data_IF_520023772610
#
_entry.id   IF_520023772610
#
_cell.length_a   1.000
_cell.length_b   1.000
_cell.length_c   1.000
_cell.angle_alpha   90.00
_cell.angle_beta   90.00
_cell.angle_gamma   90.00
#
_symmetry.space_group_name_H-M   'P 1'
#
loop_
_entity.id
_entity.type
_entity.pdbx_description
1 polymer ?
#
# COMPACT_ATOMS: atom_id res chain seq x y z
N UNK A 1 17.29 19.83 -46.59
CA UNK A 1 16.37 20.50 -45.53
C UNK A 1 14.70 19.37 -45.59
N UNK A 2 14.69 18.78 -44.79
CA UNK A 2 13.50 17.73 -45.03
C UNK A 2 13.27 17.17 -43.18
N UNK A 3 12.57 17.83 -42.03
CA UNK A 3 12.70 17.29 -41.46
C UNK A 3 11.01 16.91 -41.11
N UNK A 4 11.83 15.08 -40.34
CA UNK A 4 10.72 13.99 -40.41
C UNK A 4 10.65 14.00 -38.74
N UNK A 5 9.39 14.35 -38.16
CA UNK A 5 9.03 14.53 -36.69
C UNK A 5 8.68 13.30 -36.50
N UNK A 6 9.55 12.25 -35.71
CA UNK A 6 9.43 10.95 -35.31
C UNK A 6 8.28 10.71 -34.15
N UNK A 7 6.91 10.34 -34.23
CA UNK A 7 5.85 10.04 -33.71
C UNK A 7 6.37 9.32 -32.49
N UNK A 8 6.67 9.42 -30.99
CA UNK A 8 6.86 8.45 -30.22
C UNK A 8 5.15 7.55 -30.56
N UNK A 9 5.55 6.14 -30.75
CA UNK A 9 4.87 5.09 -30.52
C UNK A 9 5.08 5.06 -29.15
N UNK A 10 3.73 5.40 -28.13
CA UNK A 10 3.21 4.82 -26.80
C UNK A 10 3.37 3.31 -27.01
N UNK A 11 4.16 2.28 -26.78
CA UNK A 11 3.71 1.17 -26.83
C UNK A 11 3.31 1.51 -25.34
N UNK A 12 1.85 0.26 -25.61
CA UNK A 12 1.48 -0.24 -24.35
C UNK A 12 2.23 -1.39 -23.78
N UNK A 13 2.46 -1.25 -22.39
CA UNK A 13 3.47 -2.05 -21.67
C UNK A 13 2.15 -3.24 -21.41
N UNK A 14 2.47 -4.12 -22.30
CA UNK A 14 1.54 -5.78 -22.41
C UNK A 14 2.07 -6.04 -21.17
N UNK A 15 1.51 -6.47 -20.25
CA UNK A 15 2.04 -7.29 -18.94
C UNK A 15 1.55 -8.56 -18.77
N UNK A 16 2.96 -8.92 -18.84
CA UNK A 16 2.91 -10.60 -18.71
C UNK A 16 3.00 -10.98 -17.02
N UNK A 17 1.58 -11.23 -16.74
CA UNK A 17 1.08 -11.81 -15.52
C UNK A 17 1.37 -13.76 -15.94
N UNK A 18 2.86 -13.85 -15.29
CA UNK A 18 3.15 -15.07 -15.42
C UNK A 18 2.36 -16.40 -14.64
N UNK A 19 1.70 -15.44 -13.47
CA UNK A 19 0.70 -15.92 -11.96
C UNK A 19 0.34 -16.88 -12.71
N UNK A 20 -0.44 -18.05 -12.58
CA UNK A 20 -1.45 -18.71 -12.63
C UNK A 20 -2.74 -18.36 -12.39
N UNK A 21 -3.41 -17.82 -13.24
CA UNK A 21 -4.76 -17.01 -13.50
C UNK A 21 -5.90 -18.20 -12.56
N UNK A 22 -6.16 -18.04 -11.44
CA UNK A 22 -6.52 -19.23 -10.45
C UNK A 22 -8.18 -19.61 -11.78
N UNK A 23 -8.25 -21.17 -12.05
CA UNK A 23 -8.77 -21.55 -12.93
C UNK A 23 -10.31 -20.54 -13.28
N UNK A 24 -10.10 -20.19 -13.78
CA UNK A 24 -11.27 -19.34 -14.61
C UNK A 24 -12.80 -19.36 -13.87
N UNK A 25 -12.52 -18.76 -12.23
CA UNK A 25 -13.85 -18.99 -11.74
C UNK A 25 -13.21 -18.47 -10.15
N UNK A 26 -12.56 -16.78 -10.17
CA UNK A 26 -13.64 -15.87 -9.69
C UNK A 26 -15.25 -16.40 -9.62
N UNK A 27 -15.54 -16.82 -8.22
CA UNK A 27 -16.61 -16.75 -8.02
C UNK A 27 -16.68 -15.19 -8.05
N UNK A 28 -18.02 -14.88 -8.77
CA UNK A 28 -18.63 -13.42 -8.20
C UNK A 28 -18.71 -13.40 -6.72
N UNK A 29 -17.94 -12.17 -6.12
CA UNK A 29 -18.65 -12.49 -4.88
C UNK A 29 -19.98 -12.36 -4.30
N UNK A 30 -20.39 -13.39 -4.04
CA UNK A 30 -22.35 -13.63 -3.78
C UNK A 30 -21.96 -12.70 -2.09
N UNK A 31 -22.62 -11.40 -2.87
CA UNK A 31 -22.20 -10.53 -1.30
C UNK A 31 -22.65 -9.04 -1.87
N UNK A 32 -23.47 -8.52 -1.88
CA UNK A 32 -23.59 -6.69 -2.45
C UNK A 32 -23.11 -6.14 -3.84
N UNK A 33 -23.71 -6.04 -4.17
CA UNK A 33 -23.45 -5.02 -5.86
C UNK A 33 -22.44 -4.16 -5.92
N UNK A 34 -22.24 -3.66 -4.32
CA UNK A 34 -21.25 -2.57 -4.43
C UNK A 34 -20.10 -2.96 -3.86
N UNK A 35 -18.39 -2.99 -5.05
CA UNK A 35 -17.79 -2.37 -4.64
C UNK A 35 -17.47 -1.93 -3.94
N UNK A 36 -16.61 -2.41 -2.69
CA UNK A 36 -16.11 -2.05 -1.53
C UNK A 36 -15.19 -0.62 -1.92
N UNK A 37 -15.75 0.06 -0.44
CA UNK A 37 -14.91 1.70 -0.83
C UNK A 37 -13.24 1.14 -0.50
N UNK A 38 -12.86 2.45 -0.96
CA UNK A 38 -10.86 1.64 -1.01
C UNK A 38 -10.88 1.60 0.24
N UNK A 39 -11.13 2.10 1.42
CA UNK A 39 -11.16 2.50 2.59
C UNK A 39 -10.96 0.85 3.41
N UNK A 40 -12.52 0.38 2.71
CA UNK A 40 -12.83 -1.03 3.26
C UNK A 40 -12.29 -2.26 2.89
N UNK A 41 -11.32 -1.98 1.42
CA UNK A 41 -10.53 -2.72 0.57
C UNK A 41 -9.35 -2.75 1.39
N UNK A 42 -8.55 -1.17 1.98
CA UNK A 42 -7.22 -1.09 2.73
C UNK A 42 -7.40 -1.96 3.98
N UNK A 43 -8.84 -1.34 4.67
CA UNK A 43 -8.68 -2.35 6.00
C UNK A 43 -9.09 -4.07 5.93
N UNK A 44 -9.06 -4.25 5.36
CA UNK A 44 -9.41 -5.91 5.30
C UNK A 44 -7.98 -6.73 3.97
N UNK A 45 -6.54 -5.79 3.31
CA UNK A 45 -5.66 -5.94 3.01
C UNK A 45 -5.04 -6.59 4.01
N UNK A 46 -4.51 -7.57 3.93
CA UNK A 46 -2.98 -8.35 4.76
C UNK A 46 -1.55 -7.44 4.24
N UNK A 47 -1.36 -6.58 4.68
CA UNK A 47 0.10 -5.88 4.49
C UNK A 47 1.32 -6.77 4.50
N UNK A 48 1.26 -7.65 5.46
CA UNK A 48 2.49 -8.67 5.48
C UNK A 48 2.49 -9.23 3.74
N UNK A 49 1.20 -9.55 3.39
CA UNK A 49 1.34 -10.71 2.29
C UNK A 49 1.22 -10.03 0.99
N UNK A 50 0.53 -9.03 1.06
CA UNK A 50 0.30 -8.12 -0.44
C UNK A 50 0.71 -7.11 -0.19
N UNK A 51 1.53 -6.84 -1.46
CA UNK A 51 2.63 -5.82 -1.84
C UNK A 51 1.87 -4.57 -2.43
N UNK A 52 0.30 -4.73 -2.28
CA UNK A 52 -0.56 -3.47 -3.49
C UNK A 52 -1.84 -3.97 -4.12
N UNK A 53 -2.44 -2.87 -4.64
CA UNK A 53 -3.92 -3.06 -5.01
C UNK A 53 -3.95 -2.58 -5.84
N UNK A 54 -5.00 -2.94 -7.31
CA UNK A 54 -5.46 -1.81 -8.16
C UNK A 54 -7.32 -1.76 -7.70
N UNK A 55 -7.82 -0.20 -7.76
CA UNK A 55 -9.08 0.29 -6.99
C UNK A 55 -9.76 0.88 -8.16
N UNK A 56 -10.74 0.37 -9.18
CA UNK A 56 -11.40 1.01 -10.00
C UNK A 56 -11.97 2.61 -9.33
N UNK A 57 -12.17 3.73 -9.70
CA UNK A 57 -13.06 4.71 -9.35
C UNK A 57 -14.36 4.87 -9.64
N UNK A 58 -15.18 5.76 -9.12
CA UNK A 58 -16.42 5.86 -9.38
C UNK A 58 -16.52 6.33 -11.19
N UNK A 59 -15.56 7.07 -11.33
CA UNK A 59 -15.48 7.46 -12.77
C UNK A 59 -14.52 6.18 -14.00
N UNK A 60 -14.29 5.13 -13.58
CA UNK A 60 -13.76 4.23 -13.85
C UNK A 60 -12.37 3.97 -14.50
N UNK A 61 -11.27 5.10 -14.05
CA UNK A 61 -10.61 5.04 -13.62
C UNK A 61 -9.46 4.07 -12.71
N UNK A 62 -8.60 3.49 -13.35
CA UNK A 62 -7.95 2.49 -12.36
C UNK A 62 -6.61 3.30 -11.54
N UNK A 63 -6.68 2.94 -10.64
CA UNK A 63 -5.53 3.44 -9.40
C UNK A 63 -4.90 2.48 -8.94
N UNK A 64 -3.24 2.67 -9.34
CA UNK A 64 -2.44 1.81 -8.80
C UNK A 64 -1.88 1.66 -6.84
N UNK A 65 -2.31 0.78 -5.79
CA UNK A 65 -1.22 1.82 -4.88
C UNK A 65 -0.37 0.55 -4.73
N UNK A 66 0.37 1.07 -3.66
CA UNK A 66 1.86 0.10 -2.93
C UNK A 66 0.90 0.16 -1.92
N UNK A 67 1.07 -0.75 -1.10
CA UNK A 67 0.99 -1.05 0.29
C UNK A 67 2.14 -1.45 1.13
N UNK A 68 1.98 -0.19 2.46
CA UNK A 68 2.86 -0.35 2.89
C UNK A 68 2.55 -0.52 4.47
N UNK A 69 2.87 -1.96 4.94
CA UNK A 69 2.91 -2.40 6.17
C UNK A 69 3.57 -1.61 7.25
N UNK A 70 3.00 -1.49 8.88
CA UNK A 70 4.09 -0.73 9.25
C UNK A 70 4.03 -1.00 10.48
N UNK A 71 3.76 -2.14 10.59
CA UNK A 71 4.39 -2.63 12.06
C UNK A 71 5.58 -3.12 12.31
N UNK A 72 6.32 -2.93 12.84
CA UNK A 72 7.84 -3.14 13.39
C UNK A 72 8.47 -4.15 14.21
N UNK A 73 7.49 -4.97 15.18
CA UNK A 73 7.19 -5.52 16.15
C UNK A 73 7.88 -7.45 16.00
N UNK A 74 7.94 -7.58 14.40
CA UNK A 74 8.27 -8.97 14.12
C UNK A 74 9.99 -8.38 14.21
N UNK A 75 10.55 -7.34 14.13
CA UNK A 75 12.12 -6.80 14.28
C UNK A 75 12.77 -6.46 15.71
N UNK A 76 11.45 -6.50 16.62
CA UNK A 76 11.47 -6.27 18.16
C UNK A 76 11.63 -7.40 18.93
N UNK A 77 11.03 -8.40 18.43
CA UNK A 77 11.18 -9.45 19.16
C UNK A 77 9.30 -9.67 19.59
N UNK A 78 8.80 -7.98 19.96
CA UNK A 78 7.15 -8.52 20.67
C UNK A 78 6.41 -9.19 18.72
N UNK A 79 5.33 -9.40 19.85
CA UNK A 79 4.12 -10.22 19.32
C UNK A 79 3.72 -8.99 18.13
N UNK A 80 3.64 -10.18 16.72
CA UNK A 80 3.22 -9.22 15.61
C UNK A 80 1.66 -9.13 15.63
N UNK A 81 1.09 -8.01 15.69
CA UNK A 81 -0.12 -7.56 15.57
C UNK A 81 -0.79 -8.31 14.35
N UNK A 82 -2.09 -8.52 14.41
CA UNK A 82 -3.04 -9.17 13.42
C UNK A 82 -2.86 -8.03 12.33
N UNK A 83 -1.98 -8.79 10.90
CA UNK A 83 -1.42 -7.97 10.05
C UNK A 83 -2.46 -7.27 9.24
N UNK A 84 -3.83 -8.08 9.32
CA UNK A 84 -4.94 -6.92 8.57
C UNK A 84 -4.83 -5.11 9.39
N UNK A 85 -4.89 -4.77 8.15
CA UNK A 85 -5.28 -3.53 8.71
C UNK A 85 -4.17 -2.68 9.49
N UNK A 86 -3.03 -2.97 9.97
CA UNK A 86 -1.69 -2.53 10.43
C UNK A 86 -0.84 -2.25 9.25
N UNK A 87 -1.21 -1.45 8.39
CA UNK A 87 -0.66 -0.35 7.46
C UNK A 87 -1.42 0.62 6.55
N UNK A 88 -0.80 0.91 5.38
CA UNK A 88 -1.05 1.83 4.50
C UNK A 88 -1.09 1.81 3.53
N UNK A 89 -1.94 2.56 2.59
CA UNK A 89 -1.93 2.39 0.70
C UNK A 89 -1.19 3.65 0.54
N UNK A 90 -0.10 3.69 -0.31
CA UNK A 90 -0.04 5.04 -1.48
C UNK A 90 0.26 4.80 -2.91
N UNK A 91 -0.55 5.84 -2.79
CA UNK A 91 -0.85 6.12 -4.60
C UNK A 91 0.54 6.25 -5.37
N UNK A 92 0.44 4.76 -6.56
CA UNK A 92 1.58 4.39 -7.19
C UNK A 92 1.73 5.21 -8.43
N UNK A 93 2.35 6.15 -9.04
CA UNK A 93 2.82 7.07 -10.16
C UNK A 93 3.36 6.53 -11.06
N UNK A 94 4.44 5.96 -11.14
CA UNK A 94 5.44 4.33 -11.85
C UNK A 94 6.16 3.66 -11.28
N UNK A 95 6.09 2.60 -11.77
CA UNK A 95 6.78 1.38 -11.33
C UNK A 95 8.09 1.77 -10.36
N UNK A 96 8.44 2.31 -11.05
CA UNK A 96 9.79 3.19 -10.44
C UNK A 96 9.69 3.55 -8.91
N UNK A 97 8.84 4.93 -9.13
CA UNK A 97 8.10 4.81 -7.45
C UNK A 97 7.81 4.17 -6.66
N UNK A 98 7.40 3.10 -7.08
CA UNK A 98 6.96 1.91 -6.08
C UNK A 98 8.23 1.19 -5.80
N UNK A 99 9.63 1.40 -6.53
CA UNK A 99 10.37 0.52 -6.14
C UNK A 99 11.08 1.09 -4.80
N UNK A 100 11.39 2.82 -5.51
CA UNK A 100 12.11 3.87 -4.45
C UNK A 100 11.66 3.57 -3.27
N UNK A 101 10.05 3.79 -2.97
CA UNK A 101 8.87 3.58 -1.59
C UNK A 101 9.25 2.67 -0.83
N UNK A 102 9.25 0.98 -1.36
CA UNK A 102 9.31 0.01 -0.74
C UNK A 102 10.87 0.13 -0.13
N UNK A 103 12.06 0.50 -0.81
CA UNK A 103 12.97 0.45 -0.30
C UNK A 103 13.54 1.90 0.71
N UNK A 104 12.64 2.96 0.43
CA UNK A 104 12.57 3.74 1.72
C UNK A 104 12.06 3.30 2.95
N UNK A 105 10.59 2.70 2.72
CA UNK A 105 9.89 2.01 4.16
C UNK A 105 10.54 1.11 4.56
N UNK A 106 11.50 -0.39 3.94
CA UNK A 106 12.18 -1.03 4.51
C UNK A 106 14.06 -0.38 5.00
N UNK A 107 14.14 0.59 5.12
CA UNK A 107 15.31 1.63 5.60
C UNK A 107 14.57 2.42 6.42
N UNK A 108 13.69 3.09 6.59
CA UNK A 108 12.65 3.87 7.82
C UNK A 108 12.05 2.81 8.49
N UNK A 109 12.16 1.96 8.48
CA UNK A 109 11.70 0.32 9.42
C UNK A 109 13.07 -0.05 10.35
N UNK A 110 13.79 -0.10 9.61
CA UNK A 110 15.51 -0.48 10.19
C UNK A 110 15.43 0.43 10.80
N UNK A 111 15.80 1.64 10.79
CA UNK A 111 16.63 3.02 11.54
C UNK A 111 15.26 2.95 13.12
N UNK A 112 14.05 2.88 13.01
CA UNK A 112 13.40 3.17 14.09
C UNK A 112 13.27 1.41 15.43
N UNK A 113 13.60 0.59 14.43
CA UNK A 113 14.13 -1.03 15.08
C UNK A 113 15.10 -0.56 16.01
N UNK A 114 16.46 0.38 15.44
CA UNK A 114 17.68 1.07 15.97
C UNK A 114 17.20 1.68 17.23
N UNK A 115 16.90 2.41 17.10
CA UNK A 115 15.90 3.61 17.91
C UNK A 115 15.36 2.68 19.00
N UNK A 116 14.58 1.95 19.16
CA UNK A 116 13.75 1.00 19.77
C UNK A 116 14.88 0.36 20.78
N UNK A 117 16.01 -0.65 19.94
CA UNK A 117 16.77 -1.06 20.39
C UNK A 117 17.72 -0.70 21.57
N UNK A 118 17.78 1.07 21.46
CA UNK A 118 18.79 1.43 21.97
C UNK A 118 18.29 2.25 23.20
N UNK A 119 16.53 1.91 23.28
CA UNK A 119 15.73 3.02 24.08
C UNK A 119 15.48 4.35 23.80
N UNK A 120 15.89 4.68 22.81
CA UNK A 120 15.58 6.17 22.15
C UNK A 120 14.61 6.48 21.62
N UNK A 121 13.43 4.99 21.31
CA UNK A 121 11.73 5.49 20.60
C UNK A 121 10.92 4.27 21.94
N UNK A 122 10.21 4.47 22.47
CA UNK A 122 9.41 3.48 22.76
C UNK A 122 8.45 2.89 21.57
N UNK A 123 8.48 1.15 21.55
CA UNK A 123 8.12 0.58 20.60
C UNK A 123 6.72 1.30 19.96
N UNK A 124 5.67 1.57 20.98
CA UNK A 124 4.63 1.86 21.10
C UNK A 124 4.38 3.36 19.67
N UNK A 125 5.49 3.64 19.66
CA UNK A 125 5.77 5.01 18.90
C UNK A 125 5.98 5.00 17.73
N UNK A 126 6.72 4.08 17.29
CA UNK A 126 7.32 3.46 15.80
C UNK A 126 6.16 3.34 14.23
N UNK A 127 5.33 3.07 14.99
CA UNK A 127 3.87 3.12 14.26
C UNK A 127 3.72 4.43 13.25
N UNK A 128 3.54 5.11 14.42
CA UNK A 128 3.23 6.73 14.17
C UNK A 128 3.81 7.21 13.88
N UNK A 129 5.19 7.08 14.23
CA UNK A 129 6.62 8.05 13.75
C UNK A 129 6.33 7.83 11.84
N UNK A 130 6.47 5.91 11.80
CA UNK A 130 6.40 6.09 10.39
C UNK A 130 5.80 6.01 9.41
N UNK A 131 4.41 6.33 9.56
CA UNK A 131 3.02 7.18 9.01
C UNK A 131 3.03 8.59 9.12
N UNK A 132 3.81 9.05 9.99
CA UNK A 132 4.12 10.81 10.14
C UNK A 132 5.00 10.90 8.65
N UNK A 133 6.15 10.31 8.76
CA UNK A 133 6.97 9.79 8.16
C UNK A 133 6.90 9.42 6.28
N UNK A 134 5.74 8.79 6.35
CA UNK A 134 5.36 8.18 5.21
C UNK A 134 4.68 8.93 4.49
N UNK A 135 3.87 9.68 5.21
CA UNK A 135 2.92 11.15 5.03
C UNK A 135 3.99 11.88 4.34
N UNK A 136 4.65 12.07 4.84
CA UNK A 136 5.71 13.37 4.08
C UNK A 136 6.27 12.95 3.05
N UNK A 137 7.17 11.72 2.87
CA UNK A 137 7.40 11.15 2.06
C UNK A 137 7.09 10.55 0.55
N UNK A 138 5.26 10.89 0.91
CA UNK A 138 4.11 10.83 0.07
C UNK A 138 3.93 11.67 -0.89
N UNK A 139 4.17 12.99 -0.04
CA UNK A 139 3.82 14.26 -0.90
C UNK A 139 2.71 14.89 -1.06
N UNK A 140 2.35 14.70 -2.40
CA UNK A 140 1.18 14.68 -2.88
C UNK A 140 0.18 14.11 -3.30
N UNK A 141 1.00 12.71 -2.84
CA UNK A 141 0.53 11.28 -3.63
C UNK A 141 -0.84 11.24 -2.48
N UNK A 142 -1.80 10.43 -2.97
CA UNK A 142 -2.90 9.72 -2.08
C UNK A 142 -2.48 9.06 -0.96
N UNK A 143 -2.55 9.10 0.09
CA UNK A 143 -2.38 7.75 1.21
C UNK A 143 -3.46 7.75 2.10
N UNK A 144 -4.08 6.28 1.91
CA UNK A 144 -5.01 5.83 2.81
C UNK A 144 -4.63 4.53 3.91
N UNK A 145 -5.14 5.24 5.37
CA UNK A 145 -4.56 4.62 6.17
C UNK A 145 -5.35 3.37 6.59
N UNK A 146 -4.78 2.36 6.71
CA UNK A 146 -6.01 1.58 7.32
C UNK A 146 -6.20 1.29 8.78
N UNK A 147 -7.36 1.44 9.28
CA UNK A 147 -7.99 1.43 10.44
C UNK A 147 -7.60 0.55 11.26
N UNK A 148 -6.84 0.64 12.48
CA UNK A 148 -6.44 -1.19 13.34
C UNK A 148 -8.47 -1.55 13.57
N UNK A 149 -8.36 -2.92 13.39
CA UNK A 149 -9.74 -3.13 13.75
C UNK A 149 -9.94 -3.02 15.27
N UNK A 150 -10.95 -1.63 15.50
CA UNK A 150 -11.57 -1.43 16.94
C UNK A 150 -12.21 -0.48 16.78
N UNK A 151 -11.80 0.71 16.30
CA UNK A 151 -12.56 1.45 15.77
C UNK A 151 -14.16 1.99 15.44
N UNK A 152 -14.88 1.42 16.29
CA UNK A 152 -16.34 1.71 15.26
C UNK A 152 -16.34 3.25 15.36
N UNK A 153 -16.47 3.49 14.27
CA UNK A 153 -16.88 4.64 14.03
C UNK A 153 -18.51 5.35 14.63
N UNK A 154 -18.56 5.18 15.61
CA UNK A 154 -20.09 5.61 15.80
C UNK A 154 -20.64 6.87 15.23
N UNK A 155 -21.37 6.07 14.01
CA UNK A 155 -22.54 7.01 13.07
C UNK A 155 -23.37 7.91 13.85
N UNK A 156 -23.38 9.16 14.15
CA UNK A 156 -24.32 10.11 14.25
C UNK A 156 -25.27 10.16 13.50
#
# INVERSE_FOLDING_TARGET
MRTVTAGVRLEATVWHDDRVCPDGRLRAFDGDDRAPSLSAAVERLDFARYDGLYYQGPDGDWTAFLACWLAVEPWTGDPTPEPRGDGAVVERRTARDAQALRSWVRAAKGSLVDEIATGTLPPGEARSRLLGALRRRAGDRRVIVAAPAGVQRSRR
#
